data_IF_204135108404
#
_entry.id   IF_204135108404
#
_cell.length_a   1.000
_cell.length_b   1.000
_cell.length_c   1.000
_cell.angle_alpha   90.00
_cell.angle_beta   90.00
_cell.angle_gamma   90.00
#
_symmetry.space_group_name_H-M   'P 1'
#
loop_
_entity.id
_entity.type
_entity.pdbx_description
1 polymer ?
#
# COMPACT_ATOMS: atom_id res chain seq x y z
N UNK A 1 9.09 15.33 39.43
CA UNK A 1 9.64 15.09 38.38
C UNK A 1 8.97 13.90 37.68
N UNK A 2 7.94 13.87 36.76
CA UNK A 2 6.89 12.77 36.16
C UNK A 2 7.90 11.86 35.27
N UNK A 3 7.88 10.49 35.61
CA UNK A 3 8.46 9.69 35.18
C UNK A 3 7.77 9.35 33.72
N UNK A 4 8.78 9.90 33.20
CA UNK A 4 7.58 9.52 31.49
C UNK A 4 8.14 7.91 31.32
N UNK A 5 6.87 7.01 31.26
CA UNK A 5 7.13 5.59 30.80
C UNK A 5 7.19 5.83 29.16
N UNK A 6 8.24 5.18 28.73
CA UNK A 6 8.32 5.14 27.34
C UNK A 6 7.43 3.61 27.17
N UNK A 7 6.21 3.93 26.66
CA UNK A 7 5.36 2.64 26.66
C UNK A 7 6.38 2.35 25.55
N UNK A 8 6.71 0.68 25.24
CA UNK A 8 7.53 -0.17 24.82
C UNK A 8 6.56 -0.07 23.31
N UNK A 9 7.18 0.44 22.49
CA UNK A 9 6.61 0.62 20.89
C UNK A 9 6.78 -1.21 20.68
N UNK A 10 5.68 -1.63 20.71
CA UNK A 10 4.94 -3.17 20.25
C UNK A 10 5.14 -3.12 19.16
N UNK A 11 6.18 -4.05 18.61
CA UNK A 11 6.94 -4.26 17.18
C UNK A 11 6.26 -4.87 16.56
N UNK A 12 5.65 -4.08 14.97
CA UNK A 12 4.30 -4.58 14.25
C UNK A 12 4.44 -6.48 13.85
N UNK A 13 3.44 -6.85 13.73
CA UNK A 13 3.42 -8.37 13.75
C UNK A 13 4.06 -8.58 12.34
N UNK A 14 4.65 -9.88 12.22
CA UNK A 14 4.95 -10.64 10.69
C UNK A 14 3.32 -10.81 9.77
N UNK A 15 3.51 -10.21 8.39
CA UNK A 15 2.74 -10.93 7.90
C UNK A 15 1.90 -9.58 7.31
N UNK A 16 0.26 -9.32 6.79
CA UNK A 16 -0.02 -8.76 5.28
C UNK A 16 -1.31 -8.64 6.37
N UNK A 17 -1.72 -6.82 6.35
CA UNK A 17 -2.99 -6.63 6.30
C UNK A 17 -3.46 -6.10 4.29
N UNK A 18 -4.57 -6.56 4.16
CA UNK A 18 -5.17 -6.55 3.15
C UNK A 18 -6.30 -5.57 3.52
N UNK A 19 -6.43 -4.10 2.38
CA UNK A 19 -6.99 -3.28 2.46
C UNK A 19 -8.23 -3.33 1.21
N UNK A 20 -8.74 -3.66 1.00
CA UNK A 20 -9.80 -3.62 0.12
C UNK A 20 -10.75 -2.45 -0.50
N UNK A 21 -10.18 -1.56 -0.88
CA UNK A 21 -11.72 -0.68 -1.50
C UNK A 21 -12.25 -1.01 -2.73
N UNK A 22 -12.88 -1.91 -3.11
CA UNK A 22 -13.46 -2.27 -4.67
C UNK A 22 -15.16 -1.99 -4.98
N UNK A 23 -15.02 -1.87 -6.32
CA UNK A 23 -16.52 -1.17 -6.70
C UNK A 23 -17.34 -2.25 -6.82
N UNK A 24 -18.51 -2.63 -6.83
CA UNK A 24 -19.54 -2.76 -8.07
C UNK A 24 -19.21 -3.12 -9.34
N UNK A 25 -18.56 -2.58 -9.86
CA UNK A 25 -18.09 -2.66 -11.34
C UNK A 25 -16.84 -3.32 -11.75
N UNK A 26 -16.24 -3.83 -10.60
CA UNK A 26 -15.04 -4.38 -10.82
C UNK A 26 -15.30 -6.02 -11.42
N UNK A 27 -13.94 -6.18 -12.37
CA UNK A 27 -13.68 -7.50 -12.75
C UNK A 27 -14.23 -8.75 -12.02
N UNK A 28 -13.73 -8.19 -10.41
CA UNK A 28 -13.74 -9.43 -9.44
C UNK A 28 -12.77 -8.24 -8.24
N UNK A 29 -12.20 -9.26 -7.30
CA UNK A 29 -11.49 -8.78 -5.79
C UNK A 29 -9.86 -9.12 -6.19
N UNK A 30 -9.02 -7.65 -5.85
CA UNK A 30 -7.52 -8.08 -6.04
C UNK A 30 -7.67 -8.65 -4.78
N UNK A 31 -7.95 -8.15 -3.80
CA UNK A 31 -7.83 -7.98 -2.10
C UNK A 31 -7.90 -9.82 -1.67
N UNK A 32 -8.86 -10.45 -2.56
CA UNK A 32 -9.02 -11.76 -2.18
C UNK A 32 -8.22 -12.62 -2.83
N UNK A 33 -8.04 -12.11 -3.99
CA UNK A 33 -6.77 -13.03 -4.30
C UNK A 33 -5.47 -13.00 -3.64
N UNK A 34 -5.26 -11.73 -3.56
CA UNK A 34 -4.19 -11.93 -2.45
C UNK A 34 -4.34 -12.29 -1.09
N UNK A 35 -5.13 -12.33 -0.25
CA UNK A 35 -5.51 -12.96 0.29
C UNK A 35 -5.25 -14.43 0.60
N UNK A 36 -5.87 -15.26 -0.49
CA UNK A 36 -5.53 -16.62 -1.15
C UNK A 36 -4.32 -16.92 -1.16
N UNK A 37 -3.88 -15.81 -2.00
CA UNK A 37 -1.95 -16.23 -2.58
C UNK A 37 -1.35 -16.58 -0.96
N UNK A 38 -1.42 -15.11 -0.24
CA UNK A 38 -0.64 -15.16 0.86
C UNK A 38 -1.02 -16.68 1.98
N UNK A 39 -2.24 -17.16 1.67
CA UNK A 39 -2.54 -18.75 2.21
C UNK A 39 -2.05 -19.58 2.09
N UNK A 40 -1.91 -19.82 0.57
CA UNK A 40 -0.94 -21.22 -0.44
C UNK A 40 0.47 -20.94 0.32
N UNK A 41 1.10 -19.91 0.91
CA UNK A 41 2.26 -18.98 0.50
C UNK A 41 2.48 -19.24 2.67
N UNK A 42 1.63 -19.82 3.48
CA UNK A 42 1.88 -19.60 4.22
C UNK A 42 1.87 -18.40 5.44
N UNK A 43 1.54 -17.30 4.33
CA UNK A 43 1.94 -16.05 5.69
C UNK A 43 0.73 -15.61 5.94
N UNK A 44 1.25 -15.22 7.55
CA UNK A 44 -0.21 -14.45 8.08
C UNK A 44 -0.87 -13.06 7.58
N UNK A 45 -2.19 -13.56 7.60
CA UNK A 45 -2.64 -12.28 6.65
C UNK A 45 -4.16 -11.85 7.77
N UNK A 46 -4.75 -10.89 7.50
CA UNK A 46 -5.98 -10.13 7.41
C UNK A 46 -6.71 -9.63 6.40
N UNK A 47 -7.90 -10.04 5.53
CA UNK A 47 -8.62 -9.58 4.71
C UNK A 47 -9.57 -9.10 4.99
N UNK A 48 -9.60 -7.15 4.91
CA UNK A 48 -10.62 -6.52 4.95
C UNK A 48 -11.03 -6.10 3.98
N UNK A 49 -12.67 -5.93 3.49
CA UNK A 49 -13.28 -4.91 2.44
C UNK A 49 -13.51 -3.80 3.54
N UNK A 50 -12.98 -2.76 3.24
CA UNK A 50 -12.94 -1.22 3.39
C UNK A 50 -14.80 -0.30 3.16
N UNK A 51 -15.46 -0.45 4.04
CA UNK A 51 -16.72 0.46 4.03
C UNK A 51 -16.48 1.97 3.67
N UNK A 52 -15.83 2.51 3.86
CA UNK A 52 -15.71 4.34 4.19
C UNK A 52 -14.07 4.76 3.91
N UNK A 53 -13.81 5.84 3.54
CA UNK A 53 -12.62 6.66 3.87
C UNK A 53 -11.97 6.55 5.52
N UNK A 54 -13.23 6.86 6.63
CA UNK A 54 -12.96 7.19 8.27
C UNK A 54 -12.67 5.33 8.32
N UNK A 55 -13.21 4.46 7.71
CA UNK A 55 -12.56 2.77 8.16
C UNK A 55 -11.14 2.46 7.42
N UNK A 56 -10.81 3.61 6.34
CA UNK A 56 -9.72 2.83 5.98
C UNK A 56 -8.89 3.61 6.62
N UNK A 57 -8.79 4.56 6.90
CA UNK A 57 -7.95 5.42 8.36
C UNK A 57 -7.82 4.69 9.59
N UNK A 58 -9.41 4.45 10.57
CA UNK A 58 -9.08 3.61 11.09
C UNK A 58 -8.72 2.27 11.31
N UNK A 59 -8.23 1.55 10.37
CA UNK A 59 -7.71 0.55 10.00
C UNK A 59 -5.99 0.41 9.86
N UNK A 60 -5.22 1.73 9.06
CA UNK A 60 -4.24 1.68 8.75
C UNK A 60 -3.61 2.27 9.98
N UNK A 61 -4.29 3.49 11.24
CA UNK A 61 -3.93 3.59 12.34
C UNK A 61 -3.57 2.53 14.18
N UNK A 62 -4.70 1.68 13.27
CA UNK A 62 -4.61 0.43 14.15
C UNK A 62 -3.89 -0.79 13.93
N UNK A 63 -3.46 -1.13 12.93
CA UNK A 63 -2.69 -2.63 12.09
C UNK A 63 -1.81 -2.81 12.83
N UNK A 64 -1.58 -4.07 13.35
CA UNK A 64 -0.65 -4.87 13.70
C UNK A 64 0.46 -4.88 12.80
N UNK A 65 0.12 -5.55 11.76
CA UNK A 65 1.20 -6.10 10.76
C UNK A 65 2.41 -4.89 10.17
N UNK A 66 2.98 -5.60 9.77
CA UNK A 66 4.42 -4.78 8.78
C UNK A 66 4.12 -4.45 7.98
N UNK A 67 3.53 -5.15 6.55
CA UNK A 67 2.91 -5.01 5.44
C UNK A 67 1.78 -4.27 5.64
N UNK A 68 1.08 -3.30 4.90
CA UNK A 68 -0.31 -3.00 4.76
C UNK A 68 -0.40 -2.81 2.97
N UNK A 69 -1.30 -3.96 2.55
CA UNK A 69 -1.38 -3.85 0.92
C UNK A 69 -3.64 -3.11 0.77
N UNK A 70 -3.36 -1.92 0.31
CA UNK A 70 -4.30 -1.47 -0.18
C UNK A 70 -4.32 -1.81 -1.58
N UNK A 71 -5.62 -2.79 -1.86
CA UNK A 71 -6.09 -2.81 -3.45
C UNK A 71 -7.46 -1.72 -3.59
N UNK A 72 -6.81 -0.76 -4.28
CA UNK A 72 -7.90 0.04 -4.65
C UNK A 72 -7.82 1.41 -6.29
N UNK A 73 -8.33 1.84 -6.22
CA UNK A 73 -8.28 2.83 -7.54
C UNK A 73 -7.79 4.09 -7.70
N UNK A 74 -7.11 4.66 -8.00
CA UNK A 74 -6.56 6.23 -8.45
C UNK A 74 -7.93 6.98 -8.74
N UNK A 75 -7.69 7.80 -8.06
CA UNK A 75 -8.59 9.02 -8.34
C UNK A 75 -8.01 9.99 -9.22
N UNK A 76 -8.43 10.91 -10.67
CA UNK A 76 -7.82 12.09 -11.08
C UNK A 76 -8.58 12.62 -11.20
N UNK A 77 -7.85 13.98 -11.54
CA UNK A 77 -8.54 15.18 -12.24
C UNK A 77 -8.01 15.45 -13.70
N UNK A 78 -9.04 15.07 -14.82
CA UNK A 78 -8.60 15.40 -15.79
C UNK A 78 -8.38 16.70 -16.25
N UNK A 79 -7.40 16.80 -17.02
CA UNK A 79 -6.95 18.13 -17.63
C UNK A 79 -6.63 18.00 -19.00
N UNK A 80 -7.25 18.66 -20.02
CA UNK A 80 -6.89 18.95 -21.38
C UNK A 80 -5.66 17.92 -21.72
N UNK A 81 -4.31 18.01 -20.76
CA UNK A 81 -3.25 17.35 -21.36
C UNK A 81 -2.76 16.25 -20.27
N UNK A 82 -2.93 16.66 -19.19
CA UNK A 82 -2.41 15.69 -17.99
C UNK A 82 -3.63 14.92 -17.09
N UNK A 83 -3.35 13.53 -17.36
CA UNK A 83 -4.20 13.18 -15.99
C UNK A 83 -3.36 13.39 -14.30
N UNK A 84 -4.01 14.45 -13.47
CA UNK A 84 -3.24 14.78 -12.27
C UNK A 84 -4.29 13.70 -10.87
N UNK A 85 -3.14 12.89 -10.44
CA UNK A 85 -3.36 12.21 -8.82
C UNK A 85 -4.20 12.88 -8.31
N UNK A 86 -5.37 12.47 -7.32
CA UNK A 86 -5.95 13.49 -6.29
C UNK A 86 -6.56 12.99 -4.72
N UNK A 87 -6.00 11.47 -4.99
CA UNK A 87 -5.75 10.49 -3.99
C UNK A 87 -6.64 8.97 -4.58
N UNK A 88 -6.72 7.99 -3.64
CA UNK A 88 -6.86 6.70 -3.23
C UNK A 88 -8.33 6.75 -3.17
N UNK A 89 -8.86 6.26 -3.70
CA UNK A 89 -10.29 5.87 -3.73
C UNK A 89 -10.55 4.84 -2.68
N UNK A 90 -11.97 5.28 -2.32
CA UNK A 90 -12.94 5.00 -0.95
C UNK A 90 -14.00 4.95 -1.13
N UNK A 91 -15.14 3.62 -1.00
CA UNK A 91 -16.84 3.67 -1.22
C UNK A 91 -17.18 4.98 -0.71
N UNK A 92 -16.63 6.04 0.13
CA UNK A 92 -17.03 7.12 0.41
C UNK A 92 -16.41 8.80 -0.13
N UNK A 93 -15.81 8.16 -0.73
CA UNK A 93 -15.28 9.17 -1.63
C UNK A 93 -13.35 9.00 -1.73
N UNK A 94 -12.54 9.72 -1.29
CA UNK A 94 -11.03 9.79 -1.15
C UNK A 94 -10.38 10.00 -0.24
N UNK A 95 -8.55 9.63 -0.56
CA UNK A 95 -7.93 10.07 0.67
C UNK A 95 -7.25 10.57 0.03
N UNK A 96 -7.30 11.70 0.42
CA UNK A 96 -6.43 12.80 -0.44
C UNK A 96 -4.96 13.07 0.57
N UNK A 97 -4.03 14.10 -0.27
CA UNK A 97 -2.81 13.86 0.78
C UNK A 97 -3.07 14.94 1.56
N UNK A 98 -4.11 16.04 1.76
CA UNK A 98 -4.18 16.57 2.99
C UNK A 98 -4.82 15.51 4.37
N UNK A 99 -5.59 14.77 3.93
CA UNK A 99 -5.86 13.65 5.01
C UNK A 99 -4.79 12.46 5.19
N UNK A 100 -3.50 12.71 4.88
CA UNK A 100 -2.67 11.75 5.47
C UNK A 100 -2.58 12.56 6.79
N UNK A 101 -2.68 13.71 7.16
CA UNK A 101 -2.31 14.51 8.34
C UNK A 101 -2.80 13.25 9.54
N UNK A 102 -3.82 12.75 9.29
CA UNK A 102 -4.87 11.76 10.24
C UNK A 102 -3.76 10.54 10.21
N UNK A 103 -2.86 10.38 9.90
CA UNK A 103 -1.78 9.24 10.09
C UNK A 103 -0.64 9.48 10.15
N UNK A 104 -0.41 10.58 10.94
CA UNK A 104 1.04 11.23 11.01
C UNK A 104 1.15 10.36 12.17
N UNK A 105 2.80 9.73 12.27
CA UNK A 105 3.41 8.94 13.09
C UNK A 105 2.76 7.98 13.25
N UNK A 106 1.80 7.08 12.78
CA UNK A 106 1.20 6.02 12.90
C UNK A 106 1.26 4.68 12.58
N UNK A 107 2.44 4.82 10.92
CA UNK A 107 2.96 3.84 10.12
C UNK A 107 3.99 3.47 10.29
N UNK A 108 4.74 3.67 11.26
CA UNK A 108 6.87 3.87 11.58
C UNK A 108 6.67 2.50 11.39
N UNK A 109 7.74 2.40 10.84
CA UNK A 109 8.33 0.64 10.16
C UNK A 109 7.67 -0.37 9.89
N UNK A 110 6.22 0.38 9.33
CA UNK A 110 5.49 0.01 7.89
C UNK A 110 5.95 -0.31 6.57
N UNK A 111 5.44 -1.08 5.94
CA UNK A 111 5.44 -0.98 4.41
C UNK A 111 4.48 -0.71 3.72
N UNK A 112 3.80 -0.03 3.30
CA UNK A 112 2.71 0.37 2.47
C UNK A 112 2.60 -0.55 1.04
N UNK A 113 2.17 -0.97 0.42
CA UNK A 113 1.44 -1.71 -0.94
C UNK A 113 0.53 -0.90 -1.34
N UNK A 114 0.22 -0.09 -2.43
CA UNK A 114 -0.79 0.41 -2.75
C UNK A 114 -0.89 0.21 -4.26
N UNK A 115 -2.18 -0.39 -4.80
CA UNK A 115 -1.96 -0.98 -6.16
C UNK A 115 -2.89 0.44 -6.83
N UNK A 116 -3.42 1.31 -6.59
CA UNK A 116 -4.05 2.16 -7.01
C UNK A 116 -3.37 2.77 -7.90
N UNK A 117 -3.94 3.00 -9.20
CA UNK A 117 -3.37 3.88 -10.36
C UNK A 117 -2.71 4.79 -10.59
N UNK A 118 -1.49 5.33 -10.61
CA UNK A 118 -0.25 6.63 -10.39
C UNK A 118 -0.54 6.66 -8.90
N UNK A 119 -0.48 5.94 -8.38
CA UNK A 119 -0.54 6.36 -6.83
C UNK A 119 1.03 6.59 -6.26
N UNK A 120 2.51 6.20 -7.32
CA UNK A 120 3.40 7.04 -6.98
C UNK A 120 3.83 8.00 -7.63
N UNK A 121 2.75 9.05 -7.72
CA UNK A 121 2.54 10.01 -8.12
C UNK A 121 3.30 10.64 -6.90
N UNK A 122 4.86 11.94 -7.24
CA UNK A 122 5.95 12.48 -6.67
C UNK A 122 5.49 13.15 -5.40
N UNK A 123 4.67 13.73 -5.38
CA UNK A 123 4.11 14.50 -3.97
C UNK A 123 3.37 13.96 -3.46
N UNK A 124 2.45 13.08 -3.51
CA UNK A 124 1.40 11.87 -2.50
C UNK A 124 2.68 10.89 -1.77
N UNK A 125 3.80 10.23 -2.87
CA UNK A 125 4.63 9.20 -2.30
C UNK A 125 5.33 9.84 -1.32
N UNK A 126 6.01 10.99 -1.43
CA UNK A 126 6.70 12.00 -0.60
C UNK A 126 6.22 12.17 0.92
N UNK A 127 4.86 12.12 0.29
CA UNK A 127 3.51 12.78 1.69
C UNK A 127 3.60 12.25 2.53
N UNK A 128 3.38 10.59 2.11
CA UNK A 128 2.59 9.71 2.86
C UNK A 128 3.64 8.93 3.81
N UNK A 129 5.29 8.91 3.23
CA UNK A 129 6.14 8.77 3.87
C UNK A 129 6.67 9.54 5.05
N UNK A 130 6.62 10.95 4.55
CA UNK A 130 7.23 12.04 5.31
C UNK A 130 6.16 12.13 7.06
N UNK A 131 4.50 11.96 6.35
CA UNK A 131 3.64 12.46 7.38
C UNK A 131 3.28 11.16 8.17
N UNK A 132 3.66 10.15 7.51
CA UNK A 132 2.71 8.80 8.07
C UNK A 132 4.16 8.14 8.67
N UNK A 133 5.21 8.22 8.50
CA UNK A 133 6.99 7.52 8.98
C UNK A 133 6.93 5.99 8.36
N UNK A 134 6.37 6.04 7.48
CA UNK A 134 6.10 4.45 6.62
C UNK A 134 7.96 4.34 6.19
N UNK A 135 8.07 3.21 6.45
CA UNK A 135 9.62 2.68 6.13
C UNK A 135 9.75 2.86 4.44
N UNK A 136 8.36 2.31 4.05
CA UNK A 136 8.40 1.81 2.37
C UNK A 136 7.32 2.12 1.87
N UNK A 137 7.04 2.96 0.83
CA UNK A 137 5.71 2.72 -0.54
C UNK A 137 6.24 2.35 -1.09
N UNK A 138 5.28 1.26 -1.75
CA UNK A 138 5.28 0.67 -2.98
C UNK A 138 4.06 0.67 -4.07
N UNK A 139 4.28 1.49 -5.01
CA UNK A 139 2.91 2.11 -5.79
C UNK A 139 3.33 2.41 -7.84
N UNK A 140 2.69 2.14 -8.60
CA UNK A 140 2.67 1.96 -9.70
C UNK A 140 2.61 3.54 -9.85
N UNK A 141 3.67 3.97 -11.10
CA UNK A 141 4.14 5.10 -12.03
C UNK A 141 3.31 5.26 -12.79
N UNK A 142 2.29 4.38 -13.02
CA UNK A 142 1.37 4.32 -14.37
C UNK A 142 -0.51 3.47 -13.96
N UNK A 143 -0.94 3.05 -14.79
CA UNK A 143 -2.06 2.58 -14.53
C UNK A 143 -2.60 0.98 -14.60
N UNK A 144 -1.82 0.39 -13.76
CA UNK A 144 -2.01 -1.26 -13.79
C UNK A 144 -3.55 -1.73 -14.30
N UNK A 145 -3.99 -2.86 -14.98
CA UNK A 145 -4.92 -3.88 -14.96
C UNK A 145 -4.96 -4.50 -13.79
N UNK A 146 -6.12 -4.92 -13.83
CA UNK A 146 -6.07 -5.85 -12.16
C UNK A 146 -5.21 -7.28 -12.21
N UNK A 147 -5.24 -7.56 -13.01
CA UNK A 147 -4.13 -8.51 -13.95
C UNK A 147 -2.80 -8.24 -13.49
N UNK A 148 -2.09 -6.83 -13.99
CA UNK A 148 -0.73 -6.85 -13.39
C UNK A 148 -0.63 -6.67 -12.13
N UNK A 149 -1.53 -5.87 -11.16
CA UNK A 149 -1.60 -5.41 -9.78
C UNK A 149 -1.22 -6.99 -9.25
N UNK A 150 -2.19 -8.06 -9.85
CA UNK A 150 -2.40 -9.36 -9.26
C UNK A 150 -1.02 -9.91 -9.34
N UNK A 151 -0.23 -10.15 -10.77
CA UNK A 151 1.27 -10.61 -10.72
C UNK A 151 1.92 -9.42 -10.07
N UNK A 152 1.98 -8.75 -9.89
CA UNK A 152 3.17 -7.82 -9.09
C UNK A 152 2.97 -8.33 -7.77
N UNK A 153 2.25 -7.86 -7.42
CA UNK A 153 1.30 -8.71 -6.01
C UNK A 153 2.32 -10.30 -5.96
N UNK A 154 2.12 -11.18 -6.48
CA UNK A 154 2.25 -12.84 -6.45
C UNK A 154 3.70 -12.76 -6.28
N UNK A 155 4.62 -11.96 -7.77
CA UNK A 155 5.98 -12.22 -7.55
C UNK A 155 6.88 -11.20 -6.37
N UNK A 156 6.04 -9.86 -6.15
CA UNK A 156 6.51 -9.36 -5.10
C UNK A 156 6.36 -9.99 -3.35
N UNK A 157 5.17 -11.04 -3.20
CA UNK A 157 5.53 -11.75 -1.63
C UNK A 157 5.88 -12.78 -1.61
N UNK A 158 5.81 -13.68 -2.79
CA UNK A 158 6.93 -14.61 -3.37
C UNK A 158 8.30 -14.40 -2.79
N UNK A 159 8.81 -13.37 -3.28
CA UNK A 159 10.32 -12.78 -3.40
C UNK A 159 10.41 -12.13 -1.66
N UNK A 160 9.77 -11.75 -0.98
CA UNK A 160 9.87 -11.17 0.27
C UNK A 160 9.55 -12.09 1.25
N UNK A 161 8.65 -12.81 1.40
CA UNK A 161 8.32 -14.20 2.05
C UNK A 161 8.97 -15.28 2.04
N UNK A 162 9.02 -15.76 0.72
CA UNK A 162 9.34 -17.12 0.49
C UNK A 162 11.06 -17.13 0.52
N UNK A 163 11.32 -15.94 -0.31
CA UNK A 163 12.87 -16.32 -0.73
C UNK A 163 13.84 -15.00 0.09
N UNK A 164 12.93 -14.58 0.87
CA UNK A 164 13.12 -13.58 2.21
C UNK A 164 14.12 -12.49 1.81
N UNK A 165 13.83 -12.07 0.56
CA UNK A 165 14.26 -10.34 0.08
C UNK A 165 13.86 -9.55 0.70
N UNK A 166 14.65 -8.32 0.84
CA UNK A 166 14.25 -7.07 1.17
C UNK A 166 13.01 -6.57 0.32
N UNK A 167 12.58 -5.69 0.95
CA UNK A 167 11.56 -4.90 0.45
C UNK A 167 11.71 -4.59 -1.21
N UNK A 168 12.68 -3.86 -1.39
CA UNK A 168 13.79 -3.33 -2.62
C UNK A 168 14.02 -3.90 -3.60
N UNK A 169 14.50 -5.54 -3.20
CA UNK A 169 15.16 -6.10 -4.05
C UNK A 169 13.96 -7.23 -4.49
N UNK A 170 12.90 -7.20 -3.77
CA UNK A 170 11.73 -7.78 -4.24
C UNK A 170 10.99 -7.26 -5.54
N UNK A 171 10.84 -5.86 -5.12
CA UNK A 171 10.72 -4.54 -6.19
C UNK A 171 11.48 -5.02 -8.01
N UNK A 172 12.93 -4.75 -7.43
CA UNK A 172 13.59 -4.28 -8.22
C UNK A 172 13.58 -5.35 -9.30
N UNK A 173 13.59 -7.31 -8.76
CA UNK A 173 13.27 -8.13 -9.81
C UNK A 173 12.50 -8.34 -10.51
N UNK A 174 10.95 -7.74 -10.06
CA UNK A 174 9.58 -7.72 -10.98
C UNK A 174 9.80 -6.44 -12.41
N UNK A 175 10.49 -5.41 -11.69
CA UNK A 175 11.12 -4.82 -12.83
C UNK A 175 12.12 -5.13 -13.96
N UNK A 176 12.56 -6.00 -13.77
CA UNK A 176 13.42 -6.80 -14.60
C UNK A 176 12.56 -8.11 -15.42
N UNK A 177 12.01 -8.79 -14.81
CA UNK A 177 11.11 -9.51 -15.24
C UNK A 177 10.13 -9.39 -16.14
N UNK A 178 9.06 -8.16 -15.64
CA UNK A 178 8.02 -7.97 -15.86
C UNK A 178 8.03 -6.56 -16.69
N UNK A 179 8.62 -6.12 -17.99
CA UNK A 179 8.48 -4.80 -18.24
C UNK A 179 7.31 -4.36 -19.01
N UNK A 180 6.54 -3.82 -18.14
CA UNK A 180 5.28 -3.37 -18.05
C UNK A 180 5.54 -1.90 -17.97
N UNK A 181 4.90 -1.40 -18.88
CA UNK A 181 5.01 0.31 -18.76
C UNK A 181 4.21 1.11 -17.17
N UNK A 182 3.72 0.35 -16.91
CA UNK A 182 2.78 0.48 -15.67
C UNK A 182 3.80 0.37 -14.36
N UNK A 183 5.01 0.05 -14.31
CA UNK A 183 5.96 -0.53 -13.45
C UNK A 183 5.44 0.07 -12.22
N UNK A 184 5.43 -0.91 -11.00
CA UNK A 184 5.96 -0.38 -9.55
C UNK A 184 6.94 0.11 -8.90
N UNK A 185 7.30 1.03 -8.09
CA UNK A 185 8.59 1.64 -7.85
C UNK A 185 8.02 1.20 -6.39
N UNK A 186 9.28 2.15 -5.81
CA UNK A 186 9.20 1.76 -4.07
C UNK A 186 10.02 3.26 -3.52
N UNK A 187 9.30 3.60 -2.76
CA UNK A 187 9.66 5.23 -2.37
C UNK A 187 10.37 4.79 -0.71
N UNK A 188 11.42 5.41 -0.13
CA UNK A 188 11.80 5.19 1.62
C UNK A 188 12.31 6.12 2.32
N UNK A 189 12.20 6.19 3.10
CA UNK A 189 12.87 6.84 4.17
C UNK A 189 14.44 6.54 3.57
N UNK A 190 15.21 8.09 3.33
CA UNK A 190 16.88 8.05 3.14
C UNK A 190 16.79 7.63 4.94
N UNK A 191 17.79 6.70 5.10
CA UNK A 191 18.38 6.99 6.68
C UNK A 191 19.72 7.94 6.14
N UNK A 192 19.30 9.14 7.12
CA UNK A 192 20.61 10.05 7.24
C UNK A 192 21.22 9.44 7.96
#
# INVERSE_FOLDING_TARGET
MPNHLKRSKKMPSKGVLILECSKESDPGSEGRFVSHMLDLMEVPRKYVKVKSKEDLVNRLQSSPFRIIHIATHGVFKKSKRDKKFIGIWTPTGKLKQSDLELLRDKLEERTIVCTACLSADKQFSEKIIEVTGCSHYVAPIGSPYFHDAIFFAHIFYHKHFILKRSVRKSIGQYSRTYKNPHRFVIESQEKV
#
